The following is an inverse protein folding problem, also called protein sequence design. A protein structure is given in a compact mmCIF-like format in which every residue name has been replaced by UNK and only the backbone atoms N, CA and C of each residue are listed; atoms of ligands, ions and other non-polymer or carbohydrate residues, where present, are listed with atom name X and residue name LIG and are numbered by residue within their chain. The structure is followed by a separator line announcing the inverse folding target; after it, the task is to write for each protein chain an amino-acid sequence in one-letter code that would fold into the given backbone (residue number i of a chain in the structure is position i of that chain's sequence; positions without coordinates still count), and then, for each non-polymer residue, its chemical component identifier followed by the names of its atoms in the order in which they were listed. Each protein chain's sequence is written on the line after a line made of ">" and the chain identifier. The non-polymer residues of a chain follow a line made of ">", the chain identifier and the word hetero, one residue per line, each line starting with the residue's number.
data_IF_433035829750
#
_entry.id   IF_433035829750
#
_cell.length_a   1.000
_cell.length_b   1.000
_cell.length_c   1.000
_cell.angle_alpha   90.00
_cell.angle_beta   90.00
_cell.angle_gamma   90.00
#
_symmetry.space_group_name_H-M   'P 1'
#
loop_
_entity.id
_entity.type
_entity.pdbx_description
1 polymer ?
#
# COMPACT_ATOMS: atom_id res chain seq x y z
N UNK A 1 -9.74 -28.22 -16.01
CA UNK A 1 -9.73 -28.07 -14.49
C UNK A 1 -8.44 -28.94 -13.78
N UNK A 2 -7.52 -28.46 -13.21
CA UNK A 2 -6.73 -28.79 -12.38
C UNK A 2 -7.48 -29.23 -11.20
N UNK A 3 -7.59 -30.45 -10.13
CA UNK A 3 -8.20 -29.95 -8.94
C UNK A 3 -7.60 -29.49 -8.07
N UNK A 4 -8.09 -28.34 -6.96
CA UNK A 4 -7.24 -27.66 -6.35
C UNK A 4 -6.96 -28.41 -5.31
N UNK A 5 -5.68 -28.58 -4.67
CA UNK A 5 -5.44 -29.09 -3.48
C UNK A 5 -6.20 -28.41 -2.25
N UNK A 6 -6.81 -29.45 -1.54
CA UNK A 6 -7.22 -29.61 -0.32
C UNK A 6 -6.78 -28.34 0.75
N UNK A 7 -5.45 -28.48 0.80
CA UNK A 7 -4.94 -27.01 1.49
C UNK A 7 -5.55 -26.07 1.00
N UNK A 8 -5.53 -25.98 -0.38
CA UNK A 8 -5.68 -24.38 -1.03
C UNK A 8 -7.11 -24.16 -1.00
N UNK A 9 -8.28 -25.08 -1.10
CA UNK A 9 -9.74 -25.30 -0.59
C UNK A 9 -9.87 -24.54 0.63
N UNK A 10 -8.68 -24.60 1.84
CA UNK A 10 -9.07 -24.71 3.35
C UNK A 10 -8.40 -23.02 3.21
N UNK A 11 -7.46 -23.02 2.39
CA UNK A 11 -7.29 -21.36 2.77
C UNK A 11 -8.04 -20.42 2.13
N UNK A 12 -8.59 -20.73 1.25
CA UNK A 12 -9.94 -20.40 0.31
C UNK A 12 -10.75 -19.87 1.17
N UNK A 13 -11.33 -20.97 1.72
CA UNK A 13 -12.32 -21.09 3.02
C UNK A 13 -12.58 -20.22 4.08
N UNK A 14 -10.64 -20.05 4.54
CA UNK A 14 -10.47 -18.87 5.63
C UNK A 14 -10.07 -17.78 5.19
N UNK A 15 -9.95 -17.23 3.53
CA UNK A 15 -9.73 -16.08 2.98
C UNK A 15 -10.93 -15.23 2.61
N UNK A 16 -12.22 -16.34 2.43
CA UNK A 16 -13.14 -15.60 1.61
C UNK A 16 -14.44 -15.51 2.71
N UNK A 17 -14.22 -16.44 4.12
CA UNK A 17 -15.10 -16.27 5.09
C UNK A 17 -15.79 -14.83 5.49
N UNK A 18 -14.46 -14.09 5.64
CA UNK A 18 -14.72 -12.52 6.56
C UNK A 18 -15.88 -11.76 5.82
N UNK A 19 -15.81 -12.18 4.12
CA UNK A 19 -16.44 -10.78 3.03
C UNK A 19 -17.16 -11.40 2.92
N UNK A 20 -18.08 -12.67 2.88
CA UNK A 20 -19.88 -12.94 2.83
C UNK A 20 -20.50 -12.75 3.87
N UNK A 21 -19.86 -12.70 5.23
CA UNK A 21 -20.88 -12.14 6.25
C UNK A 21 -20.91 -10.05 6.41
N UNK A 22 -20.40 -9.88 5.96
CA UNK A 22 -20.63 -8.38 5.91
C UNK A 22 -21.23 -7.69 4.72
N UNK A 23 -22.13 -8.58 3.51
CA UNK A 23 -23.18 -8.21 2.68
C UNK A 23 -24.21 -8.52 3.08
N UNK A 24 -24.50 -9.94 3.69
CA UNK A 24 -25.57 -10.14 4.04
C UNK A 24 -26.56 -9.62 5.41
N UNK A 25 -25.46 -8.65 5.89
CA UNK A 25 -26.52 -8.02 6.88
C UNK A 25 -27.13 -6.55 6.84
N UNK A 26 -28.26 -6.18 5.37
CA UNK A 26 -28.89 -5.07 4.93
C UNK A 26 -30.56 -5.42 4.86
N UNK A 27 -30.43 -5.20 6.05
CA UNK A 27 -32.01 -5.18 6.52
C UNK A 27 -32.48 -3.89 5.72
N UNK A 28 -33.08 -4.43 4.84
CA UNK A 28 -33.98 -3.32 3.75
C UNK A 28 -35.26 -3.17 4.66
N UNK A 29 -35.16 -1.98 5.52
CA UNK A 29 -36.09 -1.03 6.34
C UNK A 29 -36.23 -0.19 5.34
N UNK A 30 -37.99 -0.95 4.56
CA UNK A 30 -38.97 -0.37 3.69
C UNK A 30 -39.46 1.07 4.70
N UNK A 31 -39.22 2.01 4.06
CA UNK A 31 -39.82 3.54 4.55
C UNK A 31 -40.94 3.42 4.67
N UNK A 32 -41.87 3.57 5.38
CA UNK A 32 -43.40 3.91 5.85
C UNK A 32 -44.00 4.75 5.51
N UNK A 33 -44.23 5.17 4.29
CA UNK A 33 -44.71 6.39 3.59
C UNK A 33 -46.38 6.91 4.44
N UNK A 34 -45.90 7.87 4.61
CA UNK A 34 -47.25 8.68 5.48
C UNK A 34 -47.42 9.94 4.90
N UNK A 35 -48.81 10.04 4.14
CA UNK A 35 -49.56 10.97 3.48
C UNK A 35 -49.98 12.15 4.32
N UNK A 36 -49.39 13.42 4.26
CA UNK A 36 -49.58 14.74 5.38
C UNK A 36 -50.01 15.78 3.63
N UNK A 37 -50.87 16.63 3.90
CA UNK A 37 -51.20 17.78 3.19
C UNK A 37 -50.12 18.82 2.96
N UNK A 38 -50.37 19.39 1.49
CA UNK A 38 -49.82 20.92 1.47
C UNK A 38 -50.21 21.98 2.20
N UNK A 39 -49.14 22.61 2.33
CA UNK A 39 -49.47 24.15 2.84
C UNK A 39 -47.45 24.41 1.68
N UNK A 40 -48.20 25.45 1.63
CA UNK A 40 -47.07 26.67 0.79
C UNK A 40 -46.26 27.75 1.57
N UNK A 41 -45.22 27.19 1.54
CA UNK A 41 -43.39 28.35 2.02
C UNK A 41 -42.25 27.23 1.66
N UNK A 42 -41.43 28.14 1.61
CA UNK A 42 -40.65 28.97 0.45
C UNK A 42 -39.63 28.24 -0.25
N UNK A 43 -38.75 28.64 -1.03
CA UNK A 43 -37.94 27.97 -2.27
C UNK A 43 -36.41 27.52 -1.51
N UNK A 44 -36.61 26.42 -0.44
CA UNK A 44 -35.62 25.70 -0.24
C UNK A 44 -34.76 25.50 -1.64
N UNK A 45 -33.23 25.86 -1.73
CA UNK A 45 -32.26 25.49 -2.44
C UNK A 45 -31.88 23.61 -2.13
N UNK A 46 -32.17 22.56 -3.42
CA UNK A 46 -31.66 21.44 -3.39
C UNK A 46 -30.00 21.43 -2.19
N UNK A 47 -30.31 21.09 -1.54
CA UNK A 47 -29.10 20.76 -0.39
C UNK A 47 -28.79 19.30 -1.21
N UNK A 48 -28.02 19.58 -2.06
CA UNK A 48 -26.98 18.08 -2.41
C UNK A 48 -26.40 17.43 -1.19
N UNK A 49 -27.67 16.24 -1.20
CA UNK A 49 -26.94 15.43 0.51
C UNK A 49 -26.39 14.50 -0.51
N UNK A 50 -24.77 14.72 0.14
CA UNK A 50 -23.61 14.52 0.22
C UNK A 50 -24.05 12.89 0.58
N UNK A 51 -24.22 12.40 -0.25
CA UNK A 51 -23.98 10.81 0.40
C UNK A 51 -22.89 10.42 0.27
N UNK A 52 -23.15 10.07 1.65
CA UNK A 52 -21.74 10.21 2.42
C UNK A 52 -21.81 8.82 2.65
N UNK A 53 -21.53 8.11 1.29
CA UNK A 53 -20.38 6.64 1.17
C UNK A 53 -19.29 6.21 2.09
N UNK A 54 -19.87 5.50 3.20
CA UNK A 54 -18.67 5.41 4.28
C UNK A 54 -17.90 4.42 2.95
N UNK A 55 -16.08 4.92 3.08
CA UNK A 55 -15.46 4.20 2.03
C UNK A 55 -15.71 2.98 2.89
N UNK A 56 -15.86 1.55 2.06
CA UNK A 56 -15.47 0.50 2.31
C UNK A 56 -14.62 0.45 1.94
N UNK A 57 -13.35 -0.77 2.53
CA UNK A 57 -12.71 -1.16 1.89
C UNK A 57 -12.82 -1.66 0.14
N UNK A 58 -11.87 -1.10 -0.18
CA UNK A 58 -12.33 -1.63 -1.99
C UNK A 58 -12.00 -3.26 -1.91
N UNK A 59 -12.91 -4.05 -2.79
CA UNK A 59 -12.95 -5.38 -3.05
C UNK A 59 -11.45 -5.92 -4.11
N UNK A 60 -11.10 -4.86 -4.64
CA UNK A 60 -9.64 -4.84 -5.55
C UNK A 60 -8.78 -5.66 -4.17
N UNK A 61 -8.93 -4.92 -2.77
CA UNK A 61 -7.56 -4.79 -2.01
C UNK A 61 -7.61 -6.67 -1.44
N UNK A 62 -9.16 -7.18 -1.47
CA UNK A 62 -9.00 -8.48 -1.23
C UNK A 62 -8.85 -9.44 -2.25
N UNK A 63 -9.10 -8.74 -3.35
CA UNK A 63 -8.64 -9.86 -4.63
C UNK A 63 -7.20 -9.61 -4.64
N UNK A 64 -6.65 -9.00 -4.89
CA UNK A 64 -5.29 -8.51 -4.85
C UNK A 64 -4.23 -9.48 -3.80
N UNK A 65 -4.61 -9.29 -2.23
CA UNK A 65 -4.22 -10.29 -1.38
C UNK A 65 -4.49 -11.22 -1.78
N UNK A 66 -5.80 -12.00 -2.02
CA UNK A 66 -5.85 -13.35 -2.17
C UNK A 66 -4.93 -13.56 -3.54
N UNK A 67 -4.96 -12.99 -4.58
CA UNK A 67 -4.19 -13.30 -5.64
C UNK A 67 -2.62 -13.58 -5.35
N UNK A 68 -1.92 -12.81 -4.80
CA UNK A 68 -0.93 -12.87 -3.97
C UNK A 68 -0.29 -13.90 -3.12
N UNK A 69 -1.45 -14.44 -2.18
CA UNK A 69 -1.46 -15.62 -1.91
C UNK A 69 -1.51 -16.76 -2.13
N UNK A 70 -1.84 -16.61 -3.53
CA UNK A 70 -2.20 -18.17 -4.21
C UNK A 70 -0.93 -18.26 -5.61
N UNK A 71 -0.46 -17.01 -5.50
CA UNK A 71 1.07 -17.25 -6.49
C UNK A 71 2.10 -17.62 -5.39
N UNK A 72 2.09 -17.34 -4.11
CA UNK A 72 3.27 -17.83 -2.90
C UNK A 72 2.92 -19.16 -2.49
N UNK A 73 1.74 -20.32 -3.43
CA UNK A 73 2.11 -21.23 -3.24
C UNK A 73 3.59 -21.85 -4.19
N UNK A 74 3.81 -20.89 -5.07
CA UNK A 74 4.23 -21.44 -5.93
C UNK A 74 5.90 -21.60 -5.78
N UNK A 75 7.02 -22.41 -5.01
CA UNK A 75 7.95 -22.32 -5.12
C UNK A 75 8.94 -21.40 -6.31
N UNK A 76 9.96 -20.71 -5.65
CA UNK A 76 10.85 -20.10 -6.23
C UNK A 76 12.42 -20.81 -6.24
N UNK A 77 12.09 -20.81 -7.94
CA UNK A 77 13.44 -22.08 -7.99
C UNK A 77 14.76 -21.05 -7.70
N UNK A 78 15.58 -21.48 -6.64
CA UNK A 78 16.95 -20.91 -7.03
C UNK A 78 18.10 -21.33 -7.81
N UNK A 79 18.48 -20.46 -8.62
CA UNK A 79 19.66 -20.78 -9.84
C UNK A 79 20.87 -21.26 -8.40
N UNK A 80 20.73 -22.25 -9.19
CA UNK A 80 22.26 -23.26 -8.26
C UNK A 80 23.68 -23.03 -8.30
N UNK A 81 24.07 -21.91 -9.40
CA UNK A 81 25.24 -20.81 -9.80
C UNK A 81 25.59 -20.06 -9.50
N UNK A 82 24.40 -19.53 -8.14
CA UNK A 82 24.38 -18.12 -7.19
C UNK A 82 25.99 -18.19 -5.78
N UNK A 83 26.36 -17.52 -5.54
CA UNK A 83 27.41 -17.55 -4.19
C UNK A 83 26.12 -18.47 -3.06
N UNK A 84 26.84 -18.96 -2.44
CA UNK A 84 25.55 -19.37 -1.22
C UNK A 84 25.72 -18.64 -0.50
N UNK A 85 26.08 -17.33 -0.05
CA UNK A 85 25.88 -16.15 0.47
C UNK A 85 26.91 -14.89 0.47
N UNK A 86 26.69 -14.02 1.39
CA UNK A 86 27.25 -12.45 0.88
C UNK A 86 28.44 -12.51 0.90
N UNK A 87 29.03 -13.19 1.56
CA UNK A 87 30.51 -13.35 2.10
C UNK A 87 31.40 -14.25 1.29
N UNK A 88 30.85 -15.55 0.46
CA UNK A 88 31.20 -15.54 -0.32
C UNK A 88 31.42 -14.85 -1.71
N UNK A 89 29.96 -14.35 -1.89
CA UNK A 89 30.25 -13.37 -3.29
C UNK A 89 31.11 -12.00 -2.84
N UNK A 90 31.54 -11.68 -2.02
CA UNK A 90 32.42 -10.76 -2.04
C UNK A 90 33.81 -10.99 -1.93
N UNK A 91 34.28 -12.30 -1.32
CA UNK A 91 35.45 -13.24 -1.92
C UNK A 91 35.94 -13.35 -3.25
N UNK A 92 34.95 -13.71 -4.18
CA UNK A 92 34.90 -14.04 -5.62
C UNK A 92 34.72 -12.54 -6.09
N UNK A 93 34.74 -11.30 -5.54
CA UNK A 93 34.66 -10.35 -6.61
C UNK A 93 33.22 -10.26 -7.47
N UNK A 94 31.73 -10.90 -6.69
CA UNK A 94 30.63 -10.87 -7.59
C UNK A 94 30.01 -9.75 -6.85
N UNK A 95 29.33 -9.03 -7.81
CA UNK A 95 27.52 -8.44 -7.18
C UNK A 95 26.42 -9.36 -7.64
N UNK A 96 25.43 -9.13 -6.76
CA UNK A 96 24.39 -9.26 -7.35
C UNK A 96 23.46 -10.36 -6.45
N UNK A 97 22.84 -11.30 -6.43
CA UNK A 97 22.25 -12.00 -5.75
C UNK A 97 22.81 -13.29 -5.34
N UNK A 98 22.54 -13.68 -4.08
CA UNK A 98 23.02 -14.95 -3.80
C UNK A 98 21.65 -16.03 -3.26
N UNK A 99 22.01 -16.80 -2.95
CA UNK A 99 21.22 -18.41 -3.08
C UNK A 99 20.73 -17.52 -1.54
N UNK A 100 20.95 -17.51 -0.65
CA UNK A 100 20.36 -16.58 0.91
C UNK A 100 20.01 -15.61 0.39
N UNK A 101 19.88 -15.01 -0.05
CA UNK A 101 18.77 -13.55 -0.84
C UNK A 101 17.70 -14.05 -1.27
N UNK A 102 17.54 -15.09 -2.38
CA UNK A 102 16.46 -15.80 -2.68
C UNK A 102 16.14 -16.35 -1.81
N UNK A 103 16.32 -17.56 -0.23
CA UNK A 103 15.49 -18.09 0.27
C UNK A 103 15.02 -17.23 1.05
N UNK A 104 15.34 -15.76 1.77
CA UNK A 104 14.46 -15.28 2.29
C UNK A 104 13.15 -14.59 1.77
N UNK A 105 13.17 -13.99 0.25
CA UNK A 105 12.30 -13.92 -0.44
C UNK A 105 11.23 -15.11 -0.88
N UNK A 106 11.82 -16.20 -0.96
CA UNK A 106 11.05 -17.80 -0.91
C UNK A 106 10.16 -18.07 0.72
N UNK A 107 10.76 -17.64 1.64
CA UNK A 107 10.18 -17.38 3.01
C UNK A 107 9.39 -16.41 3.07
N UNK A 108 8.77 -15.39 2.37
CA UNK A 108 8.20 -14.43 2.60
C UNK A 108 6.76 -14.71 2.49
N UNK A 109 5.89 -14.48 3.15
CA UNK A 109 4.52 -14.91 2.69
C UNK A 109 3.69 -13.17 3.16
N UNK A 110 2.96 -13.29 1.89
CA UNK A 110 1.64 -11.93 2.67
C UNK A 110 1.16 -11.92 3.33
N UNK A 111 0.84 -11.13 3.79
CA UNK A 111 0.09 -11.06 5.61
C UNK A 111 -1.78 -11.12 5.32
N UNK A 112 -2.23 -12.49 6.46
CA UNK A 112 -3.52 -12.42 6.02
C UNK A 112 -4.24 -11.80 6.72
N UNK A 113 -5.35 -11.64 6.68
CA UNK A 113 -6.22 -11.21 8.01
C UNK A 113 -6.33 -11.97 8.83
N UNK A 114 -6.59 -13.55 9.10
CA UNK A 114 -6.32 -14.49 9.82
C UNK A 114 -4.36 -14.62 10.80
N UNK A 115 -3.91 -14.10 10.34
CA UNK A 115 -2.46 -14.07 10.74
C UNK A 115 -2.21 -13.04 12.31
N UNK A 116 -1.86 -14.06 13.30
CA UNK A 116 -2.04 -13.46 14.71
C UNK A 116 -0.51 -13.04 14.87
N UNK A 117 -0.87 -11.29 15.01
CA UNK A 117 0.38 -10.06 15.13
C UNK A 117 0.49 -9.88 16.34
N UNK A 118 1.26 -10.40 17.12
CA UNK A 118 2.07 -10.01 18.65
C UNK A 118 2.21 -8.45 18.84
N UNK A 119 2.55 -7.52 17.65
CA UNK A 119 3.23 -6.56 17.81
C UNK A 119 2.11 -5.33 17.94
N UNK A 120 1.06 -5.15 17.62
CA UNK A 120 -0.28 -4.37 17.46
C UNK A 120 -0.89 -4.42 19.00
N UNK A 121 -0.80 -6.06 19.54
CA UNK A 121 -1.59 -5.95 20.87
C UNK A 121 -0.83 -5.44 21.81
N UNK A 122 0.48 -5.85 21.40
CA UNK A 122 1.54 -4.62 23.20
C UNK A 122 1.53 -3.27 22.55
N UNK A 123 1.07 -3.04 21.46
CA UNK A 123 1.40 -1.28 21.21
C UNK A 123 -0.22 -0.37 21.94
N UNK A 124 -0.98 -1.44 21.68
CA UNK A 124 -2.60 -0.73 21.94
C UNK A 124 -2.97 -1.01 23.02
N UNK A 125 -2.31 -1.71 24.38
CA UNK A 125 -2.41 -1.46 25.64
C UNK A 125 -3.85 -2.27 26.22
N UNK A 126 -4.79 -2.69 25.30
CA UNK A 126 -5.67 -3.48 26.24
C UNK A 126 -5.82 -4.66 25.90
N UNK A 127 -6.07 -5.24 27.26
CA UNK A 127 -6.04 -6.22 27.10
C UNK A 127 -7.81 -6.60 27.27
N UNK A 128 -8.49 -5.70 27.20
CA UNK A 128 -9.85 -5.58 26.59
C UNK A 128 -10.36 -6.21 25.65
N UNK A 129 -11.00 -7.20 25.71
CA UNK A 129 -11.37 -8.34 24.79
C UNK A 129 -12.11 -7.64 23.60
N UNK A 130 -11.36 -7.12 22.62
CA UNK A 130 -12.18 -6.55 21.32
C UNK A 130 -12.25 -7.64 20.66
N UNK A 131 -13.29 -7.77 19.91
CA UNK A 131 -13.76 -8.61 18.73
C UNK A 131 -12.75 -8.97 17.44
N UNK A 132 -12.62 -10.30 16.65
CA UNK A 132 -11.43 -10.33 16.12
C UNK A 132 -11.44 -8.72 15.26
N UNK A 133 -12.27 -8.84 14.55
CA UNK A 133 -12.64 -7.76 13.61
C UNK A 133 -12.57 -6.54 13.79
N UNK A 134 -12.22 -5.90 14.81
CA UNK A 134 -11.19 -4.63 15.38
C UNK A 134 -10.07 -4.29 15.94
N UNK A 135 -9.57 -5.94 15.83
CA UNK A 135 -7.91 -6.35 16.13
C UNK A 135 -7.17 -6.43 14.58
N UNK A 136 -8.00 -6.49 13.79
CA UNK A 136 -7.66 -7.14 12.10
C UNK A 136 -7.93 -5.88 11.45
N UNK A 137 -8.70 -5.15 11.29
CA UNK A 137 -9.04 -3.98 10.61
C UNK A 137 -9.33 -2.67 11.48
N UNK A 138 -8.33 -1.99 11.79
CA UNK A 138 -8.10 -0.56 12.21
C UNK A 138 -8.92 0.54 11.18
N UNK A 139 -8.92 0.61 10.31
CA UNK A 139 -9.74 1.34 9.35
C UNK A 139 -11.33 1.01 9.82
N UNK A 140 -11.62 -0.26 9.40
CA UNK A 140 -13.08 -0.87 10.22
C UNK A 140 -13.53 -0.55 11.59
N UNK A 141 -12.15 -0.81 12.31
CA UNK A 141 -13.04 -0.13 13.65
C UNK A 141 -13.10 1.09 13.80
N UNK A 142 -12.50 1.97 13.03
CA UNK A 142 -12.05 3.63 13.32
C UNK A 142 -13.55 4.12 13.10
N UNK A 143 -14.19 3.62 11.60
CA UNK A 143 -15.09 3.77 11.00
C UNK A 143 -16.50 3.41 11.74
N UNK A 144 -16.22 2.73 12.68
CA UNK A 144 -17.54 1.71 13.48
C UNK A 144 -17.40 2.28 14.59
N UNK A 145 -16.37 2.92 15.70
CA UNK A 145 -15.97 3.09 16.86
C UNK A 145 -16.07 4.50 17.15
N UNK A 146 -15.61 5.80 16.04
CA UNK A 146 -15.63 6.70 16.56
C UNK A 146 -16.88 7.15 15.67
N UNK A 147 -18.04 8.21 16.46
CA UNK A 147 -19.30 8.88 15.93
C UNK A 147 -18.84 9.45 14.87
N UNK A 148 -19.87 10.45 14.34
CA UNK A 148 -19.45 10.96 12.85
C UNK A 148 -18.66 12.30 12.84
N UNK A 149 -17.47 11.99 13.12
CA UNK A 149 -16.07 12.31 12.67
C UNK A 149 -15.68 12.53 11.22
N UNK A 150 -15.33 13.55 10.94
CA UNK A 150 -15.19 14.31 9.53
C UNK A 150 -14.21 12.93 8.66
N UNK A 151 -14.67 12.39 7.79
CA UNK A 151 -14.55 11.65 6.75
C UNK A 151 -12.55 12.05 7.01
N UNK A 152 -11.31 11.31 6.80
CA UNK A 152 -10.30 11.22 6.63
C UNK A 152 -9.37 12.16 7.79
N UNK A 153 -10.33 12.43 8.77
CA UNK A 153 -9.50 13.22 10.30
C UNK A 153 -8.28 11.84 10.79
N UNK A 154 -8.41 10.85 11.00
CA UNK A 154 -7.48 10.01 11.02
C UNK A 154 -6.77 8.77 10.81
N UNK A 155 -7.04 9.27 8.63
CA UNK A 155 -5.76 8.39 8.24
C UNK A 155 -4.72 8.26 8.09
N UNK A 156 -4.20 9.38 9.04
CA UNK A 156 -2.38 9.34 9.53
C UNK A 156 -2.06 9.44 11.03
N UNK A 157 -3.53 9.09 11.86
CA UNK A 157 -2.79 8.80 12.89
C UNK A 157 -2.84 7.09 13.21
N UNK A 158 -3.49 6.23 12.41
CA UNK A 158 -3.23 4.74 11.88
C UNK A 158 -1.54 4.61 10.84
N UNK A 159 -1.71 5.42 10.21
CA UNK A 159 -0.51 5.03 8.78
C UNK A 159 0.83 5.88 9.33
N UNK A 160 0.80 6.50 10.13
CA UNK A 160 1.93 7.13 11.07
C UNK A 160 2.65 6.26 12.24
N UNK A 161 1.72 5.34 12.21
CA UNK A 161 2.46 4.41 13.36
C UNK A 161 2.45 3.32 13.17
N UNK A 162 2.86 2.93 11.92
CA UNK A 162 2.49 1.72 11.47
C UNK A 162 3.54 1.72 10.31
N UNK A 163 3.09 2.44 8.90
CA UNK A 163 3.86 2.95 7.95
C UNK A 163 5.17 3.10 8.14
N UNK A 164 6.34 3.73 9.22
CA UNK A 164 7.35 3.93 9.41
C UNK A 164 8.88 2.41 9.35
N UNK A 165 9.29 2.79 8.79
CA UNK A 165 10.76 1.56 9.28
C UNK A 165 11.30 0.57 8.33
N UNK A 166 11.42 -0.40 8.09
CA UNK A 166 11.86 -1.47 7.42
C UNK A 166 10.88 -2.16 6.87
N UNK A 167 10.84 -2.11 5.50
CA UNK A 167 9.88 -3.14 4.67
C UNK A 167 10.25 -3.98 3.86
N UNK A 168 9.90 -5.19 3.68
CA UNK A 168 10.62 -6.18 2.67
C UNK A 168 9.18 -7.09 2.07
N UNK A 169 9.72 -7.07 0.76
CA UNK A 169 8.59 -8.39 0.35
C UNK A 169 8.47 -8.22 -1.08
N UNK A 170 7.91 -7.65 -2.19
CA UNK A 170 7.91 -8.64 -3.65
C UNK A 170 6.89 -7.67 -4.34
N UNK A 171 7.23 -7.88 -5.44
CA UNK A 171 5.95 -7.46 -6.39
C UNK A 171 6.34 -8.51 -7.78
N UNK A 172 5.21 -8.81 -8.49
CA UNK A 172 4.84 -9.57 -9.72
C UNK A 172 4.60 -8.94 -11.00
N UNK A 173 5.07 -9.50 -11.80
CA UNK A 173 5.31 -8.63 -13.02
C UNK A 173 4.04 -9.25 -14.10
N UNK A 174 2.89 -8.78 -14.33
CA UNK A 174 2.17 -8.93 -15.36
C UNK A 174 2.60 -8.63 -16.79
N UNK A 175 2.10 -9.43 -17.85
CA UNK A 175 2.41 -9.10 -19.36
C UNK A 175 1.14 -8.52 -20.06
N UNK A 176 1.49 -7.34 -20.29
CA UNK A 176 0.45 -6.89 -21.10
C UNK A 176 0.05 -7.27 -22.68
N UNK A 177 0.55 -7.86 -23.02
CA UNK A 177 0.85 -8.10 -24.19
C UNK A 177 -0.50 -9.17 -25.14
N UNK A 178 -1.19 -9.41 -24.10
CA UNK A 178 -2.32 -10.55 -25.22
C UNK A 178 -3.50 -9.60 -25.50
N UNK A 179 -3.93 -8.53 -25.28
CA UNK A 179 -4.73 -7.64 -25.89
C UNK A 179 -4.80 -6.70 -26.99
N UNK A 180 -3.80 -7.61 -27.94
CA UNK A 180 -3.42 -6.74 -29.06
C UNK A 180 -5.21 -6.73 -30.29
N UNK A 181 -6.00 -5.48 -29.89
CA UNK A 181 -6.79 -5.09 -30.90
C UNK A 181 -8.05 -5.76 -31.88
N UNK A 182 -8.30 -6.84 -31.25
CA UNK A 182 -9.68 -7.10 -31.41
C UNK A 182 -10.64 -6.93 -30.66
N UNK A 183 -11.65 -5.88 -31.19
CA UNK A 183 -12.76 -5.30 -29.87
C UNK A 183 -13.65 -5.99 -29.79
N UNK A 184 -13.64 -7.85 -29.55
CA UNK A 184 -14.45 -9.08 -29.12
C UNK A 184 -13.68 -8.98 -27.91
N UNK A 185 -14.14 -8.25 -26.74
CA UNK A 185 -14.08 -9.22 -25.10
C UNK A 185 -15.00 -10.17 -25.73
N UNK A 186 -14.56 -11.26 -25.97
CA UNK A 186 -15.70 -12.28 -25.95
C UNK A 186 -15.09 -12.54 -23.93
N UNK A 187 -16.26 -12.43 -23.26
CA UNK A 187 -16.67 -12.70 -22.25
C UNK A 187 -16.50 -13.90 -21.95
N UNK A 188 -15.80 -14.81 -21.80
CA UNK A 188 -15.29 -16.12 -21.74
C UNK A 188 -14.19 -16.94 -21.82
N UNK A 189 -13.40 -16.93 -21.44
CA UNK A 189 -11.62 -16.73 -21.41
C UNK A 189 -11.40 -16.36 -20.00
N UNK A 190 -11.83 -17.55 -18.62
CA UNK A 190 -11.39 -16.70 -17.04
C UNK A 190 -10.12 -17.31 -16.93
N UNK A 191 -9.21 -16.92 -17.74
CA UNK A 191 -8.14 -17.40 -17.26
C UNK A 191 -6.74 -16.13 -16.55
N UNK A 192 -6.85 -16.65 -15.04
CA UNK A 192 -6.30 -15.56 -14.31
C UNK A 192 -5.13 -14.98 -14.76
N UNK A 193 -4.67 -13.84 -14.65
CA UNK A 193 -3.47 -12.72 -15.14
C UNK A 193 -2.52 -13.88 -15.01
N UNK A 194 -1.50 -14.11 -16.20
CA UNK A 194 -0.41 -15.29 -15.96
C UNK A 194 0.55 -13.98 -15.86
N UNK A 195 1.57 -13.80 -14.30
CA UNK A 195 2.33 -12.78 -13.84
C UNK A 195 4.03 -13.69 -13.84
N UNK A 196 4.83 -13.10 -15.42
CA UNK A 196 5.95 -13.41 -15.56
C UNK A 196 6.76 -13.75 -14.51
N UNK A 197 7.33 -13.04 -13.31
CA UNK A 197 8.44 -12.98 -11.97
C UNK A 197 7.75 -12.49 -11.44
N UNK A 198 8.64 -12.88 -10.36
CA UNK A 198 8.58 -12.26 -8.34
C UNK A 198 9.58 -11.60 -8.65
N UNK A 199 9.73 -10.31 -8.57
CA UNK A 199 11.10 -9.90 -8.22
C UNK A 199 11.25 -9.07 -6.75
N UNK A 200 11.99 -9.12 -5.85
CA UNK A 200 12.17 -8.93 -4.54
C UNK A 200 11.88 -7.46 -4.27
N UNK A 201 11.69 -6.84 -3.44
CA UNK A 201 11.89 -4.97 -3.00
C UNK A 201 11.66 -5.12 -1.85
N UNK A 202 12.84 -4.32 -0.99
CA UNK A 202 12.85 -3.79 0.34
C UNK A 202 13.34 -2.24 0.40
N UNK A 203 12.43 -1.62 1.14
CA UNK A 203 12.66 0.10 1.44
C UNK A 203 12.26 -0.02 2.80
N UNK A 204 13.71 1.00 3.40
CA UNK A 204 13.67 1.51 4.95
C UNK A 204 12.51 3.08 4.53
N UNK A 205 11.11 3.38 5.22
CA UNK A 205 10.77 4.73 5.17
C UNK A 205 10.04 5.56 6.28
N UNK A 206 10.35 6.35 6.39
CA UNK A 206 9.98 7.62 7.03
C UNK A 206 9.01 8.57 6.29
N UNK A 207 8.29 8.99 7.26
CA UNK A 207 6.70 10.19 7.73
C UNK A 207 7.08 11.35 7.84
N UNK A 208 6.50 12.11 6.61
CA UNK A 208 6.47 13.93 6.98
C UNK A 208 5.32 14.85 6.99
N UNK A 209 5.18 15.32 7.45
CA UNK A 209 3.47 15.89 7.64
C UNK A 209 3.48 17.35 7.86
N UNK A 210 2.69 17.63 6.95
CA UNK A 210 2.81 19.44 6.68
C UNK A 210 1.15 19.45 7.86
N UNK A 211 1.52 20.81 8.87
CA UNK A 211 0.58 21.08 9.33
C UNK A 211 0.25 22.48 9.34
N UNK A 212 0.79 23.04 8.93
CA UNK A 212 0.10 24.78 8.16
C UNK A 212 -0.53 24.84 7.11
N UNK A 213 -1.86 25.47 7.10
CA UNK A 213 -2.61 26.18 6.34
C UNK A 213 -2.42 26.56 4.97
N UNK A 214 -0.90 27.45 5.36
CA UNK A 214 -0.29 28.09 4.01
C UNK A 214 0.33 27.65 2.88
N UNK A 215 -0.28 28.08 2.08
CA UNK A 215 0.37 27.20 0.59
C UNK A 215 1.74 27.48 0.26
N UNK A 216 2.17 27.04 0.48
CA UNK A 216 4.17 27.46 -0.14
C UNK A 216 4.48 27.46 -1.19
N UNK A 217 4.85 28.38 -2.08
CA UNK A 217 5.05 27.79 -3.52
C UNK A 217 6.25 26.94 -3.96
N UNK A 218 6.96 26.09 -3.18
CA UNK A 218 7.69 25.13 -3.19
C UNK A 218 7.16 23.98 -3.44
N UNK A 219 5.50 23.80 -3.24
CA UNK A 219 4.59 22.90 -3.82
C UNK A 219 3.76 22.69 -4.98
N UNK A 220 4.68 23.42 -6.11
CA UNK A 220 4.17 23.63 -7.37
C UNK A 220 4.53 22.00 -7.66
N UNK A 221 5.92 22.09 -7.41
CA UNK A 221 6.69 21.01 -7.82
C UNK A 221 6.39 19.68 -7.57
N UNK A 222 5.59 19.63 -6.09
CA UNK A 222 4.56 18.15 -5.92
C UNK A 222 3.13 18.18 -6.06
N UNK A 223 2.95 18.21 -6.97
CA UNK A 223 1.41 17.89 -7.77
C UNK A 223 1.01 16.41 -6.80
N UNK A 224 -0.66 16.97 -6.53
CA UNK A 224 -1.42 16.54 -6.04
C UNK A 224 -1.23 14.67 -6.03
N UNK A 225 -1.03 14.40 -7.07
CA UNK A 225 -0.36 12.84 -7.93
C UNK A 225 0.69 12.79 -8.16
N UNK A 226 1.18 11.54 -7.49
CA UNK A 226 2.67 11.10 -7.67
C UNK A 226 3.18 10.94 -8.96
N UNK A 227 2.52 10.60 -9.77
CA UNK A 227 2.44 9.99 -11.16
C UNK A 227 3.31 11.30 -11.76
N UNK A 228 2.62 12.48 -11.57
CA UNK A 228 2.52 13.45 -12.25
C UNK A 228 4.06 14.64 -11.45
N UNK A 229 4.76 13.91 -10.69
CA UNK A 229 5.46 14.48 -9.93
C UNK A 229 6.80 14.99 -10.58
N UNK A 230 7.46 16.22 -10.95
CA UNK A 230 8.53 16.72 -12.08
C UNK A 230 9.71 16.45 -11.08
N UNK A 231 10.13 16.49 -9.60
CA UNK A 231 10.98 16.07 -9.00
C UNK A 231 11.09 14.69 -8.82
N UNK A 232 12.33 14.38 -8.59
CA UNK A 232 12.75 13.18 -8.21
C UNK A 232 13.03 12.19 -6.99
N UNK A 233 12.74 11.21 -7.14
CA UNK A 233 12.60 10.74 -5.17
C UNK A 233 14.18 10.67 -4.47
N UNK A 234 15.54 10.55 -5.76
CA UNK A 234 16.66 10.99 -5.20
C UNK A 234 17.10 12.41 -4.82
N UNK A 235 15.81 13.35 -5.00
CA UNK A 235 16.23 15.19 -4.86
C UNK A 235 15.55 15.29 -3.10
N UNK A 236 14.69 14.49 -2.69
CA UNK A 236 14.34 14.37 -1.32
C UNK A 236 15.72 13.92 -0.72
N UNK A 237 15.94 14.65 0.54
CA UNK A 237 16.98 14.17 1.49
C UNK A 237 16.22 14.23 3.05
N UNK A 238 16.74 13.93 4.31
CA UNK A 238 16.23 13.72 5.12
C UNK A 238 17.30 14.30 6.34
N UNK A 239 16.82 15.59 6.38
CA UNK A 239 17.96 16.03 7.64
C UNK A 239 17.42 16.01 9.52
N UNK A 240 17.56 15.11 9.73
CA UNK A 240 16.76 15.51 11.24
C UNK A 240 15.72 14.72 11.19
N UNK A 241 15.02 15.94 11.89
CA UNK A 241 13.42 15.91 11.66
C UNK A 241 12.36 16.63 10.39
N UNK A 242 13.27 16.99 9.62
CA UNK A 242 13.35 18.22 8.60
C UNK A 242 13.36 16.99 7.31
N UNK A 243 12.48 17.74 6.33
CA UNK A 243 12.58 17.14 5.11
C UNK A 243 13.28 18.34 3.89
N UNK A 244 14.14 18.12 3.15
CA UNK A 244 14.81 19.05 2.08
C UNK A 244 14.38 18.25 0.66
N UNK A 245 14.18 18.87 -0.07
CA UNK A 245 13.92 18.80 -1.69
C UNK A 245 14.90 19.84 -2.28
N UNK A 246 16.26 19.18 -2.90
CA UNK A 246 17.31 19.90 -3.99
C UNK A 246 17.75 21.07 -2.68
N UNK A 247 18.15 20.84 -1.40
CA UNK A 247 18.78 21.22 -0.71
C UNK A 247 18.08 22.54 -0.13
N UNK A 248 16.59 22.96 -0.40
CA UNK A 248 15.85 23.55 -0.14
C UNK A 248 14.73 23.13 1.01
N UNK A 249 14.90 23.65 2.27
CA UNK A 249 14.15 22.77 3.76
C UNK A 249 12.64 23.25 3.20
N UNK A 250 11.51 21.98 3.32
CA UNK A 250 10.31 21.90 3.19
C UNK A 250 9.21 22.36 4.49
N UNK A 251 8.66 23.09 4.61
CA UNK A 251 7.75 22.66 5.55
C UNK A 251 7.38 21.95 6.20
N UNK A 252 7.69 20.42 6.17
CA UNK A 252 7.75 19.23 6.48
C UNK A 252 8.48 18.69 7.61
N UNK A 253 7.71 18.22 8.84
CA UNK A 253 8.08 17.72 10.09
C UNK A 253 8.47 16.03 9.99
N UNK A 254 9.00 15.84 10.43
CA UNK A 254 9.36 14.09 11.09
C UNK A 254 8.66 13.97 12.51
N UNK A 255 7.96 13.43 12.73
CA UNK A 255 7.38 13.04 14.39
C UNK A 255 8.57 12.00 15.04
N UNK A 256 8.54 12.75 16.48
CA UNK A 256 10.17 11.38 16.11
C UNK A 256 9.77 10.70 17.90
N UNK A 257 8.69 11.37 18.41
CA UNK A 257 8.04 10.57 19.83
C UNK A 257 7.18 9.40 19.31
N UNK A 258 7.01 8.83 21.10
CA UNK A 258 5.87 7.92 20.77
C UNK A 258 5.18 8.69 21.88
N UNK A 259 5.60 9.93 21.82
CA UNK A 259 4.26 10.70 22.75
C UNK A 259 4.08 11.76 21.90
N UNK A 260 4.89 12.20 20.56
CA UNK A 260 4.37 12.87 19.60
C UNK A 260 3.20 12.37 18.92
N UNK A 261 2.91 11.00 18.63
CA UNK A 261 1.84 10.37 17.94
C UNK A 261 0.61 10.89 18.69
N UNK A 262 0.52 11.99 19.44
CA UNK A 262 -0.53 12.30 19.41
C UNK A 262 -1.68 12.03 18.59
N UNK A 263 -2.41 11.91 18.67
CA UNK A 263 -3.49 11.20 17.72
C UNK A 263 -4.12 12.68 17.19
N UNK A 264 -4.25 13.59 18.02
CA UNK A 264 -4.84 14.76 17.78
C UNK A 264 -3.84 15.63 16.52
N UNK A 265 -2.58 15.58 17.02
CA UNK A 265 -1.76 16.02 16.47
C UNK A 265 -1.91 15.44 14.94
N UNK A 266 -1.74 14.30 14.32
CA UNK A 266 -1.80 13.72 13.49
C UNK A 266 -3.00 13.89 12.82
N UNK A 267 -4.31 14.38 13.11
CA UNK A 267 -5.69 14.80 12.93
C UNK A 267 -5.60 16.33 12.23
N UNK A 268 -4.97 16.76 12.68
CA UNK A 268 -4.52 18.71 11.99
C UNK A 268 -3.76 18.36 11.52
N UNK A 269 -2.81 17.15 10.75
CA UNK A 269 -2.17 17.21 9.51
C UNK A 269 -2.89 17.57 7.87
N UNK A 270 -2.64 18.14 7.14
CA UNK A 270 -2.91 18.48 6.15
C UNK A 270 -2.63 17.83 5.07
N UNK A 271 -0.88 17.22 5.13
CA UNK A 271 -0.72 16.90 4.02
C UNK A 271 0.47 15.70 4.45
N UNK A 272 0.77 14.33 4.09
CA UNK A 272 1.89 13.64 4.76
C UNK A 272 2.74 13.19 3.45
N UNK A 273 3.96 13.44 3.15
CA UNK A 273 5.00 12.46 2.69
C UNK A 273 5.29 11.66 3.14
N UNK A 274 6.13 10.89 2.53
CA UNK A 274 6.65 9.29 2.48
C UNK A 274 7.96 9.60 1.73
N UNK A 275 9.12 9.75 2.36
CA UNK A 275 10.32 9.44 1.79
C UNK A 275 10.94 8.29 2.11
N UNK A 276 11.83 7.42 1.47
CA UNK A 276 12.75 6.15 1.97
C UNK A 276 13.49 5.80 1.00
N UNK A 277 14.63 4.52 1.36
CA UNK A 277 15.88 4.21 0.19
C UNK A 277 15.82 2.39 0.75
N UNK A 278 16.36 1.76 -0.32
CA UNK A 278 16.51 0.04 -0.13
C UNK A 278 17.82 0.68 0.67
N UNK A 279 18.38 -1.04 1.80
CA UNK A 279 19.36 -0.53 2.16
C UNK A 279 20.67 -1.66 1.76
N UNK A 280 21.80 -1.02 2.17
CA UNK A 280 22.98 -1.15 1.09
C UNK A 280 23.17 -2.94 0.83
N UNK A 281 22.65 -3.69 2.15
CA UNK A 281 23.06 -5.19 1.56
C UNK A 281 21.60 -5.62 0.41
N UNK A 282 20.44 -5.14 0.57
CA UNK A 282 19.30 -5.51 -0.57
C UNK A 282 19.71 -4.57 -1.61
N UNK A 283 20.74 -3.40 -1.95
CA UNK A 283 20.57 -2.64 -2.78
C UNK A 283 21.79 -3.53 -3.84
N UNK A 284 22.88 -3.99 -3.23
CA UNK A 284 24.05 -4.94 -3.78
C UNK A 284 23.45 -6.08 -4.61
N UNK A 285 22.17 -6.50 -3.73
CA UNK A 285 21.59 -7.91 -4.73
C UNK A 285 20.95 -7.44 -5.51
N UNK A 286 19.78 -6.43 -5.43
CA UNK A 286 18.90 -6.26 -6.04
C UNK A 286 19.00 -5.10 -6.91
N UNK A 287 19.82 -3.92 -6.89
CA UNK A 287 19.61 -2.51 -7.43
C UNK A 287 19.24 -1.93 -6.10
N UNK A 288 20.09 -0.08 -5.96
CA UNK A 288 19.86 0.56 -4.45
C UNK A 288 18.47 1.69 -5.39
N UNK A 289 17.48 1.58 -4.39
CA UNK A 289 16.22 2.70 -4.61
C UNK A 289 16.23 4.21 -3.80
N UNK A 290 15.41 4.60 -4.64
CA UNK A 290 14.73 5.64 -3.68
C UNK A 290 13.74 6.00 -3.89
N UNK A 291 12.85 6.44 -2.80
CA UNK A 291 11.10 6.03 -2.67
C UNK A 291 10.90 7.44 -2.58
N UNK A 292 9.86 8.08 -2.77
CA UNK A 292 9.41 9.29 -2.50
C UNK A 292 8.09 9.58 -2.56
N UNK A 293 6.55 9.70 -1.97
CA UNK A 293 5.41 9.78 -2.29
C UNK A 293 4.24 10.29 -1.50
N UNK A 294 3.34 10.02 -1.29
CA UNK A 294 2.15 10.84 -0.09
C UNK A 294 1.47 9.46 -0.04
N UNK A 295 0.89 10.04 1.42
CA UNK A 295 -0.13 9.15 1.91
C UNK A 295 -1.88 10.19 1.96
N UNK A 296 -2.48 9.56 0.90
CA UNK A 296 -4.05 10.16 1.03
C UNK A 296 -4.77 10.37 2.25
N UNK A 297 -5.59 11.04 2.52
CA UNK A 297 -6.70 11.33 3.29
C UNK A 297 -7.75 9.91 3.34
N UNK A 298 -7.64 9.47 2.53
CA UNK A 298 -8.22 8.01 2.35
C UNK A 298 -7.44 7.07 2.89
N UNK A 299 -6.34 6.87 3.04
CA UNK A 299 -5.62 6.12 3.60
C UNK A 299 -5.10 5.30 2.42
N UNK A 300 -5.12 5.40 1.11
CA UNK A 300 -4.37 5.02 0.06
C UNK A 300 -2.99 5.98 0.06
N UNK A 301 -1.85 4.81 -0.47
CA UNK A 301 -0.09 5.62 -0.58
C UNK A 301 0.03 4.93 -1.86
N UNK A 302 0.89 6.00 -2.21
CA UNK A 302 1.68 6.63 -3.53
C UNK A 302 2.98 6.76 -3.62
N UNK A 303 3.49 5.81 -3.86
CA UNK A 303 4.81 5.89 -3.88
C UNK A 303 5.91 5.83 -5.46
N UNK A 304 6.82 6.61 -5.64
CA UNK A 304 7.27 6.71 -7.04
C UNK A 304 8.74 5.99 -6.20
N UNK A 305 9.36 4.90 -7.18
CA UNK A 305 10.78 4.86 -7.20
C UNK A 305 11.53 4.87 -7.75
N UNK A 306 12.77 5.01 -7.75
CA UNK A 306 13.56 5.75 -8.72
C UNK A 306 14.97 4.97 -8.21
N UNK A 307 16.02 4.53 -9.27
CA UNK A 307 17.16 3.85 -9.18
C UNK A 307 18.11 5.09 -8.41
N UNK A 308 18.99 5.03 -7.43
CA UNK A 308 19.72 6.03 -7.02
C UNK A 308 21.10 5.91 -7.44
N UNK A 309 21.75 5.37 -8.40
CA UNK A 309 22.69 5.60 -9.24
C UNK A 309 22.17 6.23 -10.77
N UNK A 310 22.84 6.76 -11.61
CA UNK A 310 23.03 6.78 -13.15
C UNK A 310 23.09 5.84 -13.73
N UNK A 311 24.29 5.16 -13.03
CA UNK A 311 24.37 3.05 -13.77
C UNK A 311 23.33 2.44 -13.62
N UNK A 312 22.43 2.76 -12.86
CA UNK A 312 21.19 1.69 -12.68
C UNK A 312 20.20 2.83 -13.01
N UNK A 313 19.88 3.50 -14.18
CA UNK A 313 19.02 4.28 -14.92
C UNK A 313 17.96 2.94 -15.65
N UNK A 314 18.72 1.97 -15.88
CA UNK A 314 17.69 0.51 -16.78
C UNK A 314 17.04 0.25 -15.92
N UNK A 315 16.81 0.41 -14.73
CA UNK A 315 15.63 -0.24 -13.72
C UNK A 315 14.63 0.25 -13.40
N UNK A 316 14.77 1.41 -14.51
CA UNK A 316 13.20 2.61 -14.44
C UNK A 316 12.40 2.62 -13.03
N UNK A 317 11.45 3.54 -13.77
CA UNK A 317 10.97 4.51 -12.86
C UNK A 317 9.62 3.78 -12.95
N UNK A 318 8.96 3.55 -11.47
CA UNK A 318 7.99 2.96 -11.01
C UNK A 318 7.05 3.17 -10.27
N UNK A 319 5.78 3.23 -10.17
CA UNK A 319 4.79 3.98 -9.29
C UNK A 319 3.64 2.51 -9.01
N UNK A 320 3.93 3.01 -7.14
CA UNK A 320 3.00 1.96 -6.40
C UNK A 320 2.25 2.70 -5.83
N UNK A 321 0.98 2.20 -5.88
CA UNK A 321 -0.39 2.30 -5.33
C UNK A 321 -0.96 1.32 -4.83
N UNK A 322 -1.18 1.70 -3.02
CA UNK A 322 -1.85 0.54 -2.30
C UNK A 322 -2.70 0.87 -0.96
N UNK A 323 -2.28 0.61 -0.21
CA UNK A 323 -2.99 0.40 0.92
C UNK A 323 -2.56 -0.50 1.93
N UNK A 324 -2.15 0.14 3.60
CA UNK A 324 -1.86 -0.51 4.74
C UNK A 324 -2.73 -1.63 5.19
N UNK A 325 -2.66 -2.89 4.64
CA UNK A 325 -4.06 -3.71 5.44
C UNK A 325 -2.95 -4.01 6.47
N UNK A 326 -3.97 -4.66 7.85
CA UNK A 326 -3.86 -5.02 8.69
C UNK A 326 -2.54 -4.47 9.51
N UNK A 327 -2.38 -3.32 9.83
CA UNK A 327 -1.12 -2.84 10.18
C UNK A 327 0.14 -3.16 10.25
N UNK A 328 0.42 -3.96 9.01
CA UNK A 328 1.18 -4.79 8.95
C UNK A 328 1.80 -5.30 7.14
N UNK A 329 0.90 -5.16 6.32
CA UNK A 329 0.81 -5.51 4.87
C UNK A 329 0.29 -4.44 3.64
N UNK A 330 1.94 -3.54 3.16
CA UNK A 330 1.77 -2.71 2.54
C UNK A 330 1.40 -3.56 1.04
N UNK A 331 0.18 -3.54 0.38
CA UNK A 331 -0.50 -4.19 -0.84
C UNK A 331 -0.89 -3.18 -1.52
N UNK A 332 -0.93 -3.63 -3.04
CA UNK A 332 -1.72 -2.69 -4.30
C UNK A 332 -0.70 -3.26 -5.77
N UNK A 333 -1.03 -2.56 -6.33
CA UNK A 333 -0.86 -2.24 -7.59
C UNK A 333 0.49 -1.41 -8.33
N UNK A 334 1.14 -2.02 -9.38
CA UNK A 334 2.35 -0.96 -9.51
C UNK A 334 2.40 -1.04 -10.83
N UNK A 335 2.62 -0.13 -11.52
CA UNK A 335 3.09 0.38 -13.01
C UNK A 335 4.22 1.20 -13.54
N UNK A 336 5.06 1.15 -14.40
CA UNK A 336 6.24 1.94 -15.14
C UNK A 336 5.33 3.17 -15.74
N UNK A 337 6.40 3.63 -15.07
CA UNK A 337 6.28 5.37 -15.33
C UNK A 337 6.38 5.80 -16.78
N UNK A 338 6.04 4.91 -17.86
CA UNK A 338 6.15 4.62 -19.23
C UNK A 338 5.17 6.21 -19.81
N UNK A 339 5.63 6.68 -20.75
CA UNK A 339 5.25 7.90 -21.70
C UNK A 339 3.24 7.23 -21.98
N UNK A 340 2.60 8.52 -21.63
CA UNK A 340 1.02 8.45 -21.61
C UNK A 340 0.60 7.40 -22.77
N UNK A 341 1.38 7.50 -23.82
CA UNK A 341 1.09 6.75 -25.18
C UNK A 341 0.61 5.02 -25.17
N UNK A 342 1.75 4.51 -24.09
CA UNK A 342 1.97 3.03 -24.02
C UNK A 342 1.98 2.31 -23.26
N UNK A 343 0.76 1.01 -23.47
CA UNK A 343 0.72 0.06 -22.45
C UNK A 343 1.56 0.12 -21.51
N UNK A 344 2.29 0.58 -20.61
CA UNK A 344 3.18 0.83 -19.52
C UNK A 344 2.72 -1.10 -18.94
N UNK A 345 4.22 -1.49 -18.36
CA UNK A 345 4.13 -2.26 -17.66
C UNK A 345 3.35 -2.48 -15.88
N UNK A 346 2.58 -3.48 -15.58
CA UNK A 346 2.22 -3.47 -14.49
C UNK A 346 2.14 -4.95 -13.67
N UNK A 347 1.46 -4.68 -12.74
CA UNK A 347 1.25 -5.67 -11.66
C UNK A 347 1.04 -5.53 -10.16
N UNK A 348 1.40 -6.45 -9.25
CA UNK A 348 1.03 -6.51 -7.84
C UNK A 348 1.64 -6.42 -7.19
N UNK A 349 2.04 -6.06 -5.97
CA UNK A 349 3.17 -6.39 -4.89
C UNK A 349 2.47 -6.44 -3.48
N UNK A 350 3.60 -6.83 -2.66
CA UNK A 350 3.18 -6.95 -1.58
C UNK A 350 4.89 -6.80 -0.57
N UNK A 351 4.44 -6.07 0.45
CA UNK A 351 5.53 -5.80 1.52
C UNK A 351 5.17 -5.86 3.07
N UNK A 352 5.80 -6.99 3.89
CA UNK A 352 5.27 -6.61 5.26
C UNK A 352 6.73 -5.88 5.97
N UNK A 353 6.20 -5.54 7.37
CA UNK A 353 7.35 -4.64 8.32
C UNK A 353 8.02 -5.91 8.61
N UNK A 354 9.28 -5.29 8.79
CA UNK A 354 10.37 -6.20 9.27
C UNK A 354 10.41 -6.04 11.02
#
# INVERSE_FOLDING_TARGET
>A
MADLSEDLKNLLHQLVRPLILSSLNRGIVAPSVTSVQLDDSPVLSPDTGSENHLPFPHASSAAIVLSLALHETNNIQIPPHLPINRTTAQSSGRSGPTMEDYRIIAAYKTALFGDDRPLMNKLLGTECDRSRSKRHDPDFHQKMGCGPAPLGAYSYSYIGRFLEGVWEGYYMVSSLNSTTGSGSWKEGASDPPDFLCRRPMQCSLALYYHFDDQQSEVLDCIEEEVVNWSVRACDFSASGTRLELSGVVLPYEKLTGAEDCDHKRLSEANDCLIVGQTLEEHGEAWGAFTFAGRVHRDGRITLKREPRHSSEAGLGTWIFQGHLRFGAAFVGTWSSSSTRDQPGVCGLFSMGKK
#
